data_IF_260108151398
#
_entry.id   IF_260108151398
#
_cell.length_a   1.000
_cell.length_b   1.000
_cell.length_c   1.000
_cell.angle_alpha   90.00
_cell.angle_beta   90.00
_cell.angle_gamma   90.00
#
_symmetry.space_group_name_H-M   'P 1'
#
loop_
_entity.id
_entity.type
_entity.pdbx_description
1 polymer ?
#
# COMPACT_ATOMS: atom_id res chain seq x y z
N UNK A 1 8.83 14.54 10.03
CA UNK A 1 7.38 14.52 9.46
C UNK A 1 7.64 13.22 7.85
N UNK A 2 8.22 13.83 6.89
CA UNK A 2 8.57 13.06 5.96
C UNK A 2 9.59 12.05 6.54
N UNK A 3 9.61 11.40 7.56
CA UNK A 3 10.60 9.99 7.40
C UNK A 3 9.71 8.71 7.81
N UNK A 4 8.63 9.67 8.70
CA UNK A 4 7.02 8.74 8.86
C UNK A 4 6.66 8.31 7.89
N UNK A 5 6.15 9.90 6.80
CA UNK A 5 5.40 9.50 5.82
C UNK A 5 5.91 8.45 4.87
N UNK A 6 7.46 8.29 4.25
CA UNK A 6 8.05 7.47 3.27
C UNK A 6 8.24 6.51 4.39
N UNK A 7 8.16 6.05 5.17
CA UNK A 7 8.09 5.06 5.94
C UNK A 7 6.91 4.24 5.53
N UNK A 8 5.63 4.64 5.97
CA UNK A 8 4.52 4.30 5.74
C UNK A 8 4.19 3.79 3.87
N UNK A 9 4.47 5.31 3.42
CA UNK A 9 4.35 4.88 2.03
C UNK A 9 5.17 3.77 1.19
N UNK A 10 6.50 3.45 1.90
CA UNK A 10 7.23 2.26 1.44
C UNK A 10 6.89 0.56 2.01
N UNK A 11 6.16 0.98 3.44
CA UNK A 11 5.62 -0.59 3.92
C UNK A 11 4.41 -0.27 3.43
N UNK A 12 3.70 0.52 2.72
CA UNK A 12 2.44 -0.10 1.98
C UNK A 12 2.72 -0.62 0.49
N UNK A 13 3.80 0.06 0.25
CA UNK A 13 4.00 -0.20 -1.56
C UNK A 13 5.10 -1.64 -1.85
N UNK A 14 5.94 -1.87 -0.79
CA UNK A 14 6.65 -2.94 -0.76
C UNK A 14 6.34 -4.21 -0.01
N UNK A 15 6.03 -4.13 1.32
CA UNK A 15 5.59 -5.18 2.03
C UNK A 15 4.44 -5.49 2.15
N UNK A 16 3.59 -4.85 1.93
CA UNK A 16 2.33 -5.36 1.61
C UNK A 16 1.86 -5.81 0.35
N UNK A 17 2.62 -5.34 -0.83
CA UNK A 17 2.28 -5.61 -2.37
C UNK A 17 2.77 -7.27 -2.32
N UNK A 18 4.03 -7.39 -2.26
CA UNK A 18 4.72 -7.92 -1.53
C UNK A 18 4.32 -9.27 -1.25
N UNK A 19 3.88 -9.08 -0.32
CA UNK A 19 3.48 -10.02 1.46
C UNK A 19 1.77 -10.62 0.36
N UNK A 20 1.27 -9.77 -0.02
CA UNK A 20 0.01 -10.10 -0.77
C UNK A 20 0.18 -11.17 -1.76
N UNK A 21 1.52 -10.96 -3.12
CA UNK A 21 1.91 -12.05 -3.59
C UNK A 21 2.38 -13.25 -3.60
N UNK A 22 3.17 -13.42 -1.93
CA UNK A 22 3.00 -14.34 -1.36
C UNK A 22 1.83 -14.83 -0.77
N UNK A 23 0.82 -13.98 -0.01
CA UNK A 23 -0.45 -14.81 -0.03
C UNK A 23 -1.06 -15.17 -0.85
N UNK A 24 -0.80 -14.66 -2.43
CA UNK A 24 -1.77 -15.26 -3.37
C UNK A 24 -0.98 -16.83 -3.77
N UNK A 25 -0.18 -17.26 -3.70
CA UNK A 25 0.62 -18.33 -3.87
C UNK A 25 -0.10 -19.31 -2.88
N UNK A 26 0.30 -19.25 -1.38
CA UNK A 26 -0.05 -19.70 -0.66
C UNK A 26 -1.71 -20.01 -0.85
N UNK A 27 -2.43 -19.08 -1.08
CA UNK A 27 -3.91 -19.59 -1.55
C UNK A 27 -4.38 -20.42 -2.34
N UNK A 28 -3.23 -20.50 -3.35
CA UNK A 28 -3.35 -21.05 -4.82
C UNK A 28 -3.18 -22.61 -4.34
N UNK A 29 -2.27 -22.38 -3.64
CA UNK A 29 -1.53 -23.67 -3.12
C UNK A 29 -2.85 -24.81 -2.25
N UNK A 30 -2.86 -23.93 -1.05
CA UNK A 30 -4.54 -24.25 0.01
C UNK A 30 -5.47 -24.37 -0.92
N UNK A 31 -5.82 -23.94 -2.05
CA UNK A 31 -7.04 -23.98 -2.70
C UNK A 31 -6.85 -25.45 -3.60
N UNK A 32 -5.79 -25.60 -3.98
CA UNK A 32 -5.99 -27.15 -4.76
C UNK A 32 -5.87 -28.68 -3.75
N UNK A 33 -5.56 -28.03 -2.79
CA UNK A 33 -5.44 -29.06 -1.45
C UNK A 33 -6.55 -29.86 -0.39
N UNK A 34 -7.06 -28.15 -0.38
CA UNK A 34 -8.62 -28.41 0.60
C UNK A 34 -9.72 -28.93 -0.27
N UNK A 35 -10.46 -29.51 -0.17
CA UNK A 35 -11.99 -30.59 0.10
C UNK A 35 -12.81 -29.15 -0.15
N UNK A 36 -12.76 -29.05 0.90
CA UNK A 36 -13.65 -27.63 1.41
C UNK A 36 -13.15 -26.07 1.05
N UNK A 37 -14.20 -25.63 0.36
CA UNK A 37 -13.78 -24.63 -0.25
C UNK A 37 -14.39 -22.87 -0.12
N UNK A 38 -15.60 -23.11 1.28
CA UNK A 38 -16.33 -21.79 1.49
C UNK A 38 -15.20 -21.27 2.48
N UNK A 39 -14.67 -21.55 3.49
CA UNK A 39 -13.89 -20.64 4.17
C UNK A 39 -12.95 -19.67 3.52
N UNK A 40 -12.01 -20.44 2.58
CA UNK A 40 -10.44 -20.57 1.80
C UNK A 40 -11.42 -19.08 1.43
N UNK A 41 -12.15 -19.35 0.61
CA UNK A 41 -13.46 -18.07 -0.48
C UNK A 41 -13.48 -17.05 0.38
N UNK A 42 -14.21 -17.02 1.23
CA UNK A 42 -14.89 -16.24 2.14
C UNK A 42 -13.43 -14.98 2.80
N UNK A 43 -12.52 -15.67 2.95
CA UNK A 43 -10.93 -15.62 3.54
C UNK A 43 -10.24 -14.49 2.36
N UNK A 44 -10.54 -15.29 1.04
CA UNK A 44 -10.06 -14.56 -0.35
C UNK A 44 -10.94 -12.87 -0.44
N UNK A 45 -11.75 -13.15 -0.52
CA UNK A 45 -12.73 -11.67 -0.31
C UNK A 45 -12.16 -10.80 0.18
N UNK A 46 -12.38 -11.06 1.62
CA UNK A 46 -11.62 -10.51 2.77
C UNK A 46 -9.93 -9.74 2.65
N UNK A 47 -9.52 -10.35 2.16
CA UNK A 47 -7.96 -10.47 2.02
C UNK A 47 -8.02 -9.30 0.50
N UNK A 48 -8.53 -9.57 -0.32
CA UNK A 48 -8.43 -9.16 -1.54
C UNK A 48 -8.92 -7.49 -1.34
N UNK A 49 -10.34 -7.21 -0.33
CA UNK A 49 -10.85 -6.04 -0.08
C UNK A 49 -10.35 -5.62 0.72
N UNK A 50 -9.49 -5.89 1.72
CA UNK A 50 -7.95 -5.00 2.27
C UNK A 50 -7.31 -4.58 1.68
N UNK A 51 -6.85 -5.28 0.81
CA UNK A 51 -5.81 -4.50 -0.67
C UNK A 51 -6.21 -3.56 -1.39
N UNK A 52 -6.84 -2.94 -1.59
CA UNK A 52 -8.20 -2.72 -2.74
C UNK A 52 -8.09 -1.32 -1.84
N UNK A 53 -8.41 -0.93 -0.17
CA UNK A 53 -8.06 -0.27 0.58
C UNK A 53 -7.11 0.65 1.18
N UNK A 54 -6.24 -1.02 1.65
CA UNK A 54 -4.50 0.01 1.66
C UNK A 54 -3.95 0.44 0.22
N UNK A 55 -4.58 0.22 -1.23
CA UNK A 55 -4.16 0.55 -2.11
C UNK A 55 -4.44 2.18 -1.97
N UNK A 56 -6.23 2.50 -1.92
CA UNK A 56 -6.70 3.84 -2.03
C UNK A 56 -5.90 4.65 -0.80
N UNK A 57 -5.60 3.73 0.63
CA UNK A 57 -5.13 4.74 1.52
C UNK A 57 -3.36 4.98 0.96
N UNK A 58 -2.47 4.59 0.59
CA UNK A 58 -1.50 4.78 -0.39
C UNK A 58 -1.40 5.64 -1.15
N UNK A 59 -2.62 5.46 -2.36
CA UNK A 59 -3.01 6.84 -2.84
C UNK A 59 -3.23 8.39 -2.45
N UNK A 60 -4.16 8.12 -1.51
CA UNK A 60 -4.17 9.30 -0.98
C UNK A 60 -2.89 9.69 -0.01
N UNK A 61 -2.44 9.18 0.17
CA UNK A 61 -1.10 9.65 0.99
C UNK A 61 0.57 10.26 -0.28
N UNK A 62 0.12 9.20 -1.23
CA UNK A 62 0.96 9.91 -2.09
C UNK A 62 0.40 11.18 -2.65
N UNK A 63 -0.77 11.44 -2.90
CA UNK A 63 -1.50 13.04 -3.09
C UNK A 63 -0.57 13.56 -2.40
N UNK A 64 -1.08 13.50 -1.07
CA UNK A 64 -0.03 14.48 -0.08
C UNK A 64 0.84 14.63 0.21
N UNK A 65 1.89 13.78 0.05
CA UNK A 65 3.14 13.75 -0.37
C UNK A 65 3.80 14.40 -1.59
N UNK A 66 3.12 14.35 -2.72
CA UNK A 66 3.38 15.50 -3.42
C UNK A 66 3.02 16.82 -3.54
N UNK A 67 2.07 16.96 -2.86
CA UNK A 67 1.61 18.73 -2.28
C UNK A 67 2.71 18.88 -1.76
N UNK A 68 3.09 18.78 -0.98
CA UNK A 68 3.68 18.40 0.23
C UNK A 68 5.12 19.13 -0.06
N UNK A 69 6.06 17.95 -1.09
CA UNK A 69 7.00 18.24 -1.92
C UNK A 69 7.00 19.96 -2.69
N UNK A 70 5.94 20.15 -2.98
CA UNK A 70 5.84 21.12 -4.51
C UNK A 70 5.66 22.21 -3.19
N UNK A 71 5.03 22.31 -2.46
CA UNK A 71 4.94 23.40 -0.96
C UNK A 71 6.60 23.81 -0.23
N UNK A 72 7.50 22.56 -0.29
CA UNK A 72 8.71 22.72 0.05
C UNK A 72 9.35 23.61 -0.86
N UNK A 73 9.50 22.81 -1.74
CA UNK A 73 10.28 23.66 -3.13
C UNK A 73 9.55 25.19 -3.35
N UNK A 74 8.24 25.76 -3.09
CA UNK A 74 8.43 26.96 -3.21
C UNK A 74 9.28 27.92 -2.05
N UNK A 75 9.08 27.13 -0.91
CA UNK A 75 9.55 28.16 -0.08
C UNK A 75 11.10 27.75 -0.16
N UNK A 76 11.49 26.92 -0.70
CA UNK A 76 13.35 27.22 -1.32
C UNK A 76 13.63 28.21 -2.21
N UNK A 77 12.64 28.00 -2.69
CA UNK A 77 12.95 29.47 -4.22
C UNK A 77 12.63 30.27 -3.67
N UNK A 78 12.35 30.99 -3.18
CA UNK A 78 11.89 32.10 -2.17
C UNK A 78 12.79 32.70 -0.92
N UNK A 79 13.88 31.41 -0.77
CA UNK A 79 14.81 32.08 0.19
C UNK A 79 16.12 32.24 -0.50
N UNK A 80 16.23 31.45 -2.15
CA UNK A 80 17.01 31.58 -2.44
C UNK A 80 17.22 33.27 -3.48
N UNK A 81 16.16 34.35 -3.98
CA UNK A 81 16.31 35.12 -4.07
C UNK A 81 16.35 36.23 -3.42
N UNK A 82 17.06 36.05 -2.14
CA UNK A 82 16.89 36.87 -1.55
C UNK A 82 18.73 36.55 -1.02
#
# INVERSE_FOLDING_TARGET
>A
MNEIINFLTDFIRIDIFVGFGFYSIIYFLLRAFLKDKSFISEFDKSAVQLIIYLGFIWLALWIIGIFVFYSELENETERAEY
#
